data_IF_663794387935
#
_entry.id   IF_663794387935
#
_cell.length_a   1.000
_cell.length_b   1.000
_cell.length_c   1.000
_cell.angle_alpha   90.00
_cell.angle_beta   90.00
_cell.angle_gamma   90.00
#
_symmetry.space_group_name_H-M   'P 1'
#
loop_
_entity.id
_entity.type
_entity.pdbx_description
1 polymer ?
#
# COMPACT_ATOMS: atom_id res chain seq x y z
N UNK A 1 -22.54 9.26 -38.58
CA UNK A 1 -22.17 8.72 -36.85
C UNK A 1 -20.91 9.20 -36.50
N UNK A 2 -21.03 10.57 -35.83
CA UNK A 2 -19.48 10.82 -35.45
C UNK A 2 -19.15 10.40 -34.21
N UNK A 3 -18.39 9.15 -34.16
CA UNK A 3 -17.66 8.77 -32.66
C UNK A 3 -16.80 9.84 -32.11
N UNK A 4 -17.67 10.13 -30.92
CA UNK A 4 -17.10 11.26 -29.89
C UNK A 4 -15.79 10.64 -29.23
N UNK A 5 -14.71 10.30 -29.40
CA UNK A 5 -13.56 10.03 -28.69
C UNK A 5 -14.11 10.41 -27.70
N UNK A 6 -14.74 10.09 -26.63
CA UNK A 6 -14.26 10.42 -25.19
C UNK A 6 -13.07 9.82 -24.78
N UNK A 7 -12.14 11.59 -24.55
CA UNK A 7 -10.42 11.41 -24.26
C UNK A 7 -10.48 10.79 -22.80
N UNK A 8 -10.38 9.51 -22.87
CA UNK A 8 -10.05 9.22 -21.47
C UNK A 8 -8.68 9.80 -21.26
N UNK A 9 -8.89 10.71 -20.38
CA UNK A 9 -7.69 11.28 -19.99
C UNK A 9 -7.00 9.88 -18.49
N UNK A 10 -7.04 8.97 -19.34
CA UNK A 10 -6.03 7.79 -17.95
C UNK A 10 -5.35 8.11 -17.43
N UNK A 11 -5.06 8.00 -16.56
CA UNK A 11 -4.13 8.11 -15.51
C UNK A 11 -2.24 7.68 -16.23
N UNK A 12 -1.48 8.06 -16.06
CA UNK A 12 -0.50 7.45 -16.85
C UNK A 12 0.09 6.86 -15.17
N UNK A 13 1.17 6.01 -14.79
CA UNK A 13 2.57 5.76 -14.32
C UNK A 13 2.89 6.99 -13.77
N UNK A 14 3.39 7.25 -14.55
CA UNK A 14 4.25 8.53 -14.05
C UNK A 14 3.39 9.73 -13.45
N UNK A 15 2.51 9.96 -13.81
CA UNK A 15 1.56 11.04 -12.72
C UNK A 15 1.32 10.45 -11.40
N UNK A 16 1.30 9.03 -11.54
CA UNK A 16 0.80 8.54 -10.22
C UNK A 16 2.12 9.00 -9.50
N UNK A 17 3.28 8.18 -9.98
CA UNK A 17 4.28 7.96 -8.97
C UNK A 17 4.56 9.00 -8.57
N UNK A 18 4.61 10.41 -9.44
CA UNK A 18 5.10 12.51 -9.18
C UNK A 18 4.21 12.31 -7.93
N UNK A 19 3.19 11.87 -7.80
CA UNK A 19 2.02 11.96 -6.75
C UNK A 19 2.69 11.41 -5.28
N UNK A 20 3.13 9.97 -5.41
CA UNK A 20 3.77 9.33 -4.30
C UNK A 20 4.97 9.94 -3.97
N UNK A 21 5.92 10.41 -4.43
CA UNK A 21 6.93 10.78 -4.43
C UNK A 21 6.91 12.48 -3.69
N UNK A 22 5.36 13.52 -4.10
CA UNK A 22 5.36 14.48 -3.33
C UNK A 22 4.80 14.24 -1.61
N UNK A 23 3.81 13.03 -1.95
CA UNK A 23 3.29 12.47 -0.60
C UNK A 23 4.39 12.14 0.42
N UNK A 24 5.83 11.21 0.10
CA UNK A 24 7.16 10.89 0.58
C UNK A 24 7.67 12.09 1.26
N UNK A 25 7.96 13.00 -0.04
CA UNK A 25 8.45 14.31 0.69
C UNK A 25 8.02 14.91 1.49
N UNK A 26 6.25 15.30 1.30
CA UNK A 26 5.83 15.97 2.78
C UNK A 26 5.90 15.64 3.81
N UNK A 27 5.38 13.90 4.48
CA UNK A 27 5.83 13.18 5.50
C UNK A 27 7.06 13.11 5.93
N UNK A 28 8.19 13.05 5.34
CA UNK A 28 9.52 13.17 5.88
C UNK A 28 9.65 14.44 6.03
N UNK A 29 9.18 15.60 5.82
CA UNK A 29 9.48 17.07 6.37
C UNK A 29 9.13 17.12 8.27
N UNK A 30 8.29 16.44 8.81
CA UNK A 30 8.08 16.23 10.18
C UNK A 30 8.47 14.73 10.36
N UNK A 31 8.86 13.95 9.85
CA UNK A 31 9.22 12.49 9.85
C UNK A 31 8.15 11.57 11.33
N UNK A 32 7.13 12.04 11.34
CA UNK A 32 6.36 11.35 12.64
C UNK A 32 5.20 10.47 12.08
N UNK A 33 4.68 9.74 12.56
CA UNK A 33 3.52 8.36 12.34
C UNK A 33 2.41 9.37 13.02
N UNK A 34 2.68 10.32 14.08
CA UNK A 34 1.52 11.29 14.73
C UNK A 34 1.44 12.47 13.82
N UNK A 35 1.94 13.16 12.76
CA UNK A 35 1.56 14.04 12.31
C UNK A 35 0.68 14.56 11.81
N UNK A 36 0.05 15.84 11.32
CA UNK A 36 -1.46 15.40 10.80
C UNK A 36 -1.07 15.55 9.18
N UNK A 37 -2.08 15.00 8.86
CA UNK A 37 -2.90 14.43 7.65
C UNK A 37 -3.50 15.41 6.90
N UNK A 38 -2.85 16.29 5.68
CA UNK A 38 -3.13 17.08 4.44
C UNK A 38 -2.82 17.11 3.38
N UNK A 39 -3.87 16.60 2.40
CA UNK A 39 -3.85 16.48 1.37
C UNK A 39 -4.38 17.70 0.29
N UNK A 40 -3.49 17.88 -0.49
CA UNK A 40 -3.13 18.98 -1.43
C UNK A 40 -4.50 19.20 -2.67
N UNK A 41 -5.31 17.75 -2.40
CA UNK A 41 -5.92 17.78 -4.17
C UNK A 41 -6.98 17.96 -3.34
N UNK A 42 -8.30 18.37 -4.45
CA UNK A 42 -9.58 18.37 -4.85
C UNK A 42 -9.60 16.73 -4.21
N UNK A 43 -10.55 16.66 -2.99
CA UNK A 43 -11.90 15.24 -2.63
C UNK A 43 -12.33 14.76 -3.48
N UNK A 44 -11.80 13.54 -3.69
CA UNK A 44 -12.63 12.54 -4.69
C UNK A 44 -11.98 12.53 -5.48
N UNK A 45 -10.99 13.13 -5.67
CA UNK A 45 -10.13 12.94 -6.99
C UNK A 45 -9.20 12.27 -7.29
N UNK A 46 -9.00 11.47 -8.48
CA UNK A 46 -8.09 10.29 -8.42
C UNK A 46 -6.55 10.86 -7.33
N UNK A 47 -6.15 11.82 -7.93
CA UNK A 47 -4.53 12.13 -7.27
C UNK A 47 -5.22 12.46 -5.64
N UNK A 48 -5.74 12.48 -5.43
CA UNK A 48 -6.35 13.02 -3.88
C UNK A 48 -6.46 11.15 -3.43
N UNK A 49 -7.17 10.07 -3.87
CA UNK A 49 -6.87 9.36 -3.67
C UNK A 49 -5.16 8.60 -3.39
N UNK A 50 -4.59 8.90 -4.29
CA UNK A 50 -3.64 8.30 -4.89
C UNK A 50 -2.35 8.54 -3.56
N UNK A 51 -2.52 10.29 -3.54
CA UNK A 51 -2.10 11.28 -2.53
C UNK A 51 -1.80 10.31 -1.29
N UNK A 52 -3.46 10.18 -0.66
CA UNK A 52 -3.60 9.79 0.98
C UNK A 52 -2.82 8.12 0.74
N UNK A 53 -3.47 7.23 -0.20
CA UNK A 53 -2.84 6.08 -0.57
C UNK A 53 -1.30 6.00 0.20
N UNK A 54 -0.64 6.76 -0.82
CA UNK A 54 0.75 6.66 -0.43
C UNK A 54 0.94 7.04 0.89
N UNK A 55 -0.08 8.05 1.63
CA UNK A 55 0.65 8.35 2.87
C UNK A 55 0.03 7.40 4.40
N UNK A 56 -1.06 6.90 3.85
CA UNK A 56 -1.27 6.00 4.91
C UNK A 56 -0.13 4.58 4.45
N UNK A 57 0.73 4.15 3.51
CA UNK A 57 1.37 3.39 2.89
C UNK A 57 2.90 3.39 3.63
N UNK A 58 3.40 5.27 3.72
CA UNK A 58 4.38 5.49 4.66
C UNK A 58 4.40 5.54 6.11
N UNK A 59 3.24 5.88 6.53
CA UNK A 59 2.70 5.63 8.13
C UNK A 59 2.90 4.46 8.06
N UNK A 60 2.40 3.56 7.94
CA UNK A 60 2.23 1.65 7.75
C UNK A 60 3.89 1.62 7.92
N UNK A 61 5.05 1.87 6.58
CA UNK A 61 6.41 1.60 6.38
C UNK A 61 7.01 1.93 8.07
N UNK A 62 6.67 3.33 8.48
CA UNK A 62 7.45 4.08 10.40
C UNK A 62 7.00 3.20 11.35
N UNK A 63 5.69 2.65 11.13
CA UNK A 63 4.93 1.68 12.48
C UNK A 63 5.63 0.59 12.32
N UNK A 64 6.11 -0.18 11.33
CA UNK A 64 6.30 -1.49 10.91
C UNK A 64 8.29 -0.96 11.55
N UNK A 65 8.67 -0.06 10.88
CA UNK A 65 10.28 0.18 11.80
C UNK A 65 9.85 0.37 13.33
N UNK A 66 9.41 1.07 13.71
CA UNK A 66 8.84 1.29 15.52
C UNK A 66 8.85 0.03 16.16
N UNK A 67 7.93 -1.29 15.52
CA UNK A 67 7.66 -2.24 16.03
C UNK A 67 8.99 -3.25 16.43
N UNK A 68 9.57 -3.03 15.56
CA UNK A 68 11.37 -3.88 15.58
C UNK A 68 12.09 -2.84 16.32
N UNK A 69 11.83 -1.99 17.10
CA UNK A 69 12.67 -2.05 18.38
C UNK A 69 12.79 -2.85 19.12
N UNK A 70 13.95 -3.57 19.02
CA UNK A 70 14.66 -4.36 20.61
C UNK A 70 14.31 -4.93 21.62
N UNK A 71 14.14 -3.56 22.25
CA UNK A 71 13.74 -2.99 23.33
C UNK A 71 11.88 -2.60 24.02
N UNK A 72 11.65 -2.01 22.99
CA UNK A 72 10.21 -2.02 23.05
C UNK A 72 9.19 -2.44 24.02
N UNK A 73 8.31 -1.32 25.18
CA UNK A 73 7.75 -2.14 26.04
C UNK A 73 6.74 -2.60 25.49
N UNK A 74 6.19 -4.10 26.37
CA UNK A 74 5.26 -5.13 25.33
C UNK A 74 3.76 -4.40 25.77
N UNK A 75 3.74 -3.13 26.43
CA UNK A 75 2.08 -2.55 25.96
C UNK A 75 2.22 -1.92 24.83
N UNK A 76 3.37 -0.89 24.97
CA UNK A 76 4.15 -0.08 23.72
C UNK A 76 3.71 -0.91 22.71
N UNK A 77 4.35 -2.00 22.45
CA UNK A 77 4.21 -2.91 21.46
C UNK A 77 2.92 -3.36 20.60
N UNK A 78 1.83 -3.79 22.20
CA UNK A 78 0.32 -4.36 21.38
C UNK A 78 -0.07 -2.84 20.97
N UNK A 79 -0.18 -2.06 21.56
CA UNK A 79 -0.60 -0.63 21.02
C UNK A 79 -0.36 -0.23 19.87
N UNK A 80 1.06 -0.15 19.24
CA UNK A 80 1.37 -0.08 17.85
C UNK A 80 1.02 -1.45 16.86
N UNK A 81 1.05 -2.72 17.26
CA UNK A 81 0.10 -3.48 16.80
C UNK A 81 -0.87 -3.18 16.22
N UNK A 82 -2.00 -2.65 17.11
CA UNK A 82 -2.99 -2.40 16.68
C UNK A 82 -3.42 -0.85 16.07
N UNK A 83 -2.69 0.21 15.76
CA UNK A 83 -2.08 0.73 14.91
C UNK A 83 -2.13 0.00 13.90
N UNK A 84 -0.93 -0.60 13.24
CA UNK A 84 -0.29 -1.32 12.24
C UNK A 84 -2.13 -2.37 11.83
N UNK A 85 -2.62 -2.85 12.31
CA UNK A 85 -3.76 -3.73 12.31
C UNK A 85 -4.94 -2.55 11.23
N UNK A 86 -5.11 -1.38 11.99
CA UNK A 86 -6.12 -0.53 11.47
C UNK A 86 -5.66 0.12 10.24
N UNK A 87 -4.11 0.86 10.29
CA UNK A 87 -3.66 1.14 9.04
C UNK A 87 -3.82 -0.02 7.76
N UNK A 88 -3.71 -1.33 8.25
CA UNK A 88 -3.47 -1.92 7.17
C UNK A 88 -4.98 -2.15 6.40
N UNK A 89 -6.40 -2.21 7.48
CA UNK A 89 -7.60 -1.69 6.68
C UNK A 89 -7.78 -0.59 6.10
N UNK A 90 -6.70 0.50 6.71
CA UNK A 90 -7.52 1.53 6.29
C UNK A 90 -6.64 1.69 4.58
N UNK A 91 -5.45 1.28 4.09
CA UNK A 91 -4.81 1.00 3.09
C UNK A 91 -5.41 -0.07 2.16
N UNK A 92 -6.45 -1.03 2.56
CA UNK A 92 -7.25 -2.00 1.69
C UNK A 92 -8.95 -0.91 1.73
N UNK A 93 -9.05 -0.29 1.91
CA UNK A 93 -10.15 0.49 2.10
C UNK A 93 -9.98 1.41 0.94
N UNK A 94 -8.73 1.74 1.02
CA UNK A 94 -8.00 3.02 -0.23
C UNK A 94 -7.87 1.98 -1.47
N UNK A 95 -7.22 1.01 -1.40
CA UNK A 95 -7.15 0.06 -2.54
C UNK A 95 -9.02 -0.30 -3.04
N UNK A 96 -9.89 -0.18 -2.45
CA UNK A 96 -11.31 -0.57 -2.85
C UNK A 96 -11.74 0.80 -3.32
N UNK A 97 -11.84 1.75 -3.01
CA UNK A 97 -12.12 3.31 -3.13
C UNK A 97 -11.31 3.71 -4.81
N UNK A 98 -10.08 3.28 -5.32
CA UNK A 98 -9.51 3.30 -6.46
C UNK A 98 -9.87 2.63 -7.40
N UNK A 99 -10.18 1.19 -6.98
CA UNK A 99 -11.19 0.22 -7.78
C UNK A 99 -12.38 0.93 -8.04
N UNK A 100 -13.09 1.72 -7.57
CA UNK A 100 -14.56 2.02 -7.40
C UNK A 100 -13.97 3.30 -8.21
N UNK A 101 -13.18 4.03 -8.66
CA UNK A 101 -12.70 5.35 -9.49
C UNK A 101 -12.49 4.50 -11.05
N UNK A 102 -11.63 2.99 -10.67
CA UNK A 102 -11.37 2.66 -12.19
C UNK A 102 -12.48 2.40 -12.97
N UNK A 103 -13.74 1.59 -12.08
CA UNK A 103 -15.04 0.93 -12.23
C UNK A 103 -15.78 1.84 -13.01
N UNK A 104 -15.61 3.12 -12.40
CA UNK A 104 -16.77 4.34 -12.82
C UNK A 104 -16.04 4.59 -14.12
N UNK A 105 -14.61 4.77 -14.61
CA UNK A 105 -14.31 5.45 -15.40
C UNK A 105 -14.27 4.20 -16.48
N UNK A 106 -14.54 3.41 -16.73
CA UNK A 106 -14.12 2.15 -17.34
C UNK A 106 -16.08 1.86 -17.52
N UNK A 107 -16.94 1.96 -17.25
CA UNK A 107 -18.50 1.85 -17.04
C UNK A 107 -19.03 1.91 -18.30
N UNK A 108 -18.21 2.67 -19.08
CA UNK A 108 -19.17 3.12 -20.58
C UNK A 108 -18.12 1.77 -21.89
N UNK A 109 -17.30 1.34 -20.96
CA UNK A 109 -16.47 0.48 -21.98
C UNK A 109 -16.79 -0.32 -22.89
N UNK A 110 -17.40 -1.07 -23.81
CA UNK A 110 -17.95 -2.54 -24.55
C UNK A 110 -16.89 -2.95 -24.60
N UNK A 111 -17.03 -4.29 -23.83
CA UNK A 111 -16.08 -5.39 -24.24
C UNK A 111 -16.11 -5.89 -25.19
N UNK A 112 -14.45 -6.11 -25.87
CA UNK A 112 -14.85 -6.65 -27.09
C UNK A 112 -14.66 -8.49 -27.21
N UNK A 113 -14.98 -8.85 -28.39
CA UNK A 113 -15.48 -10.23 -28.21
C UNK A 113 -13.89 -10.96 -28.07
N UNK A 114 -13.83 -11.51 -26.61
CA UNK A 114 -12.46 -12.76 -26.47
C UNK A 114 -12.01 -11.96 -25.65
N UNK A 115 -12.22 -10.54 -24.76
CA UNK A 115 -11.82 -9.76 -23.75
C UNK A 115 -11.71 -11.06 -22.68
N UNK A 116 -10.60 -10.81 -22.06
CA UNK A 116 -10.07 -11.34 -20.46
C UNK A 116 -10.09 -10.60 -19.46
N UNK A 117 -10.05 -11.09 -18.33
CA UNK A 117 -10.16 -10.76 -17.22
C UNK A 117 -8.33 -10.37 -16.77
N UNK A 118 -7.77 -9.84 -15.76
CA UNK A 118 -6.91 -9.83 -15.50
C UNK A 118 -6.80 -10.38 -13.79
N UNK A 119 -5.63 -10.63 -12.95
CA UNK A 119 -5.43 -11.75 -12.25
C UNK A 119 -5.50 -10.58 -11.06
N UNK A 120 -5.19 -9.40 -10.93
CA UNK A 120 -5.32 -8.26 -10.01
C UNK A 120 -5.73 -6.85 -10.86
N UNK A 121 -7.15 -6.08 -10.08
CA UNK A 121 -7.64 -4.82 -10.33
C UNK A 121 -5.88 -3.52 -10.85
N UNK A 122 -6.85 -2.62 -11.68
CA UNK A 122 -5.59 -1.45 -11.83
C UNK A 122 -5.21 -1.11 -10.14
N UNK A 123 -6.41 -1.01 -9.38
CA UNK A 123 -5.87 -0.28 -7.53
C UNK A 123 -4.88 -1.31 -7.11
N UNK A 124 -4.56 -2.70 -7.53
CA UNK A 124 -3.81 -3.22 -6.33
C UNK A 124 -2.95 -3.29 -7.21
N UNK A 125 -2.32 -3.29 -8.67
CA UNK A 125 -1.33 -2.86 -9.38
C UNK A 125 -0.69 -1.74 -8.79
N UNK A 126 -1.51 -0.52 -9.01
CA UNK A 126 -1.20 1.10 -8.35
C UNK A 126 -0.60 0.69 -6.90
N UNK A 127 -1.93 0.03 -5.78
CA UNK A 127 -0.60 0.04 -5.04
C UNK A 127 0.43 -1.20 -4.54
N UNK A 128 0.80 -1.49 -5.47
CA UNK A 128 2.29 -2.08 -5.49
C UNK A 128 2.95 -0.95 -6.06
N UNK A 129 2.68 -0.31 -6.94
CA UNK A 129 3.85 0.73 -6.98
C UNK A 129 3.83 2.18 -6.25
N UNK A 130 2.79 2.01 -5.64
CA UNK A 130 3.16 2.97 -4.24
C UNK A 130 4.05 2.31 -3.15
N UNK A 131 4.01 1.38 -2.87
CA UNK A 131 5.08 0.31 -2.23
C UNK A 131 6.32 0.63 -2.70
N UNK A 132 6.53 0.78 -3.82
CA UNK A 132 7.78 0.90 -5.06
C UNK A 132 8.47 1.74 -4.47
N UNK A 133 7.35 3.10 -4.40
CA UNK A 133 8.08 4.19 -4.50
C UNK A 133 8.69 4.47 -2.95
N UNK A 134 8.17 3.76 -1.97
CA UNK A 134 9.12 4.15 -0.50
C UNK A 134 10.02 3.30 -0.66
N UNK A 135 10.19 2.14 -1.50
CA UNK A 135 11.30 1.13 -1.22
C UNK A 135 12.49 1.89 -2.01
N UNK A 136 11.98 2.90 -2.79
CA UNK A 136 13.19 3.43 -3.65
C UNK A 136 13.51 4.45 -3.10
N UNK A 137 12.45 5.60 -2.48
CA UNK A 137 13.22 6.09 -1.58
C UNK A 137 13.97 6.04 -0.35
N UNK A 138 13.89 5.10 0.60
CA UNK A 138 14.63 4.53 1.60
C UNK A 138 15.54 3.78 1.53
N UNK A 139 16.28 2.83 0.15
CA UNK A 139 16.97 2.98 -0.42
C UNK A 139 17.87 3.88 -1.10
N UNK A 140 17.46 4.78 -1.43
CA UNK A 140 18.21 5.97 -2.28
C UNK A 140 18.43 6.79 -0.91
N UNK A 141 18.10 6.48 -0.12
CA UNK A 141 18.91 7.29 1.70
C UNK A 141 20.18 6.62 1.99
N UNK A 142 19.77 5.27 1.93
CA UNK A 142 20.59 4.34 2.87
C UNK A 142 21.74 4.02 1.46
N UNK A 143 21.85 4.35 0.27
CA UNK A 143 22.68 4.13 -0.44
C UNK A 143 23.58 5.76 -0.55
N UNK A 144 23.16 6.63 0.14
CA UNK A 144 23.60 8.01 0.21
C UNK A 144 23.68 8.13 1.49
N UNK A 145 23.54 7.52 2.34
CA UNK A 145 24.11 7.93 3.56
C UNK A 145 25.35 7.42 4.29
N UNK A 146 25.63 9.22 4.66
CA UNK A 146 26.82 9.34 4.78
C UNK A 146 27.84 8.74 6.09
N UNK A 147 27.49 8.71 7.36
CA UNK A 147 27.60 7.32 8.01
C UNK A 147 27.43 6.28 8.23
N UNK A 148 27.65 5.83 6.57
CA UNK A 148 27.40 4.24 6.26
C UNK A 148 28.73 4.07 5.89
N UNK A 149 29.18 2.70 5.74
CA UNK A 149 30.39 2.22 5.22
C UNK A 149 30.29 2.13 3.59
N UNK A 150 31.54 2.53 2.99
CA UNK A 150 31.33 2.27 1.51
C UNK A 150 30.58 0.99 0.78
N UNK A 151 31.29 -0.35 1.45
CA UNK A 151 30.68 -1.20 1.36
C UNK A 151 29.09 -1.03 1.06
N UNK A 152 28.32 -1.21 2.53
CA UNK A 152 27.22 -0.60 2.65
C UNK A 152 26.66 0.04 1.30
N UNK A 153 26.92 1.31 1.45
CA UNK A 153 26.39 2.14 0.02
C UNK A 153 26.46 1.72 -1.06
N UNK A 154 27.60 0.69 -1.74
CA UNK A 154 27.83 0.26 -2.77
C UNK A 154 26.87 -1.00 -3.03
N UNK A 155 26.39 -1.43 -2.12
CA UNK A 155 25.47 -2.32 -1.73
C UNK A 155 24.02 -1.99 -2.37
N UNK A 156 23.81 -1.09 -1.08
CA UNK A 156 22.69 -0.37 -1.74
C UNK A 156 22.29 0.13 -2.87
N UNK A 157 23.58 1.14 -3.44
CA UNK A 157 23.05 1.49 -4.95
C UNK A 157 22.81 0.27 -5.86
N UNK A 158 23.51 -0.72 -5.27
CA UNK A 158 23.23 -2.11 -6.61
C UNK A 158 21.58 -2.49 -6.03
N UNK A 159 21.00 -2.42 -5.25
CA UNK A 159 19.81 -2.78 -4.72
C UNK A 159 18.88 -1.57 -5.45
N UNK A 160 19.11 -0.55 -4.99
CA UNK A 160 18.46 0.65 -5.89
C UNK A 160 18.41 0.42 -7.39
N UNK A 161 19.16 0.27 -8.30
CA UNK A 161 19.49 0.21 -9.38
C UNK A 161 17.95 -0.87 -9.75
N UNK A 162 18.04 -2.04 -9.16
CA UNK A 162 17.08 -3.38 -9.38
C UNK A 162 15.80 -2.89 -9.25
N UNK A 163 15.49 -1.35 -8.24
CA UNK A 163 14.12 -1.31 -7.77
C UNK A 163 13.51 0.01 -9.30
N UNK A 164 14.70 0.69 -9.63
CA UNK A 164 14.19 1.17 -10.47
C UNK A 164 13.99 0.64 -11.81
N UNK A 165 14.80 -0.15 -12.01
CA UNK A 165 14.33 -1.26 -13.41
C UNK A 165 12.56 -2.05 -12.75
N UNK A 166 12.38 -2.54 -11.52
CA UNK A 166 11.34 -2.94 -11.49
C UNK A 166 10.07 -1.56 -11.10
N UNK A 167 10.39 -0.35 -11.53
CA UNK A 167 9.68 0.63 -11.59
C UNK A 167 9.51 0.54 -12.70
N UNK A 168 10.19 0.36 -13.76
CA UNK A 168 10.14 0.68 -15.10
C UNK A 168 9.07 -0.35 -15.51
N UNK A 169 9.54 -1.19 -15.53
CA UNK A 169 8.29 -2.80 -15.60
C UNK A 169 6.95 -2.52 -15.47
N UNK A 170 6.56 -2.70 -13.98
CA UNK A 170 5.70 -2.25 -13.23
C UNK A 170 4.58 -1.17 -13.79
N UNK A 171 5.61 -0.02 -14.27
CA UNK A 171 4.72 1.45 -14.73
C UNK A 171 4.17 0.92 -16.20
N UNK A 172 5.22 0.06 -16.88
CA UNK A 172 4.94 -0.16 -18.57
C UNK A 172 3.89 -1.43 -18.42
N UNK A 173 3.84 -2.04 -17.38
CA UNK A 173 2.50 -3.10 -17.18
C UNK A 173 1.37 -2.59 -16.74
N UNK A 174 1.34 -1.83 -15.56
CA UNK A 174 0.21 -0.93 -15.59
C UNK A 174 -0.40 -0.29 -16.54
N UNK A 175 0.44 0.79 -17.44
CA UNK A 175 -0.31 1.43 -18.61
C UNK A 175 -0.75 0.81 -19.66
N UNK A 176 0.32 -0.52 -19.76
CA UNK A 176 -0.61 -1.36 -20.91
C UNK A 176 -1.64 -2.20 -20.03
N UNK A 177 -2.02 -2.17 -19.60
CA UNK A 177 -3.22 -2.85 -18.19
C UNK A 177 -4.62 -1.81 -18.74
N UNK A 178 -4.36 -0.42 -18.38
CA UNK A 178 -5.36 0.75 -18.74
C UNK A 178 -5.32 1.01 -19.47
N UNK A 179 -4.54 0.84 -21.21
CA UNK A 179 -4.90 0.75 -22.09
C UNK A 179 -5.88 -0.32 -22.44
N UNK A 180 -5.25 -1.38 -22.22
CA UNK A 180 -6.18 -2.91 -22.89
C UNK A 180 -7.79 -2.64 -22.20
N UNK A 181 -7.71 -2.04 -21.26
CA UNK A 181 -9.65 -1.71 -20.21
C UNK A 181 -9.46 -0.85 -21.08
N UNK A 182 -9.34 0.20 -21.74
CA UNK A 182 -9.65 0.94 -22.15
C UNK A 182 -10.07 0.93 -23.51
N UNK A 183 -9.42 -0.01 -23.88
CA UNK A 183 -9.95 -0.86 -25.58
C UNK A 183 -11.03 -1.70 -25.53
N UNK A 184 -11.25 -2.31 -24.36
CA UNK A 184 -12.25 -3.04 -23.96
C UNK A 184 -11.78 -4.49 -24.00
N UNK A 185 -10.36 -4.83 -24.38
CA UNK A 185 -9.81 -6.28 -24.55
C UNK A 185 -9.37 -6.51 -23.34
N UNK A 186 -9.41 -6.08 -22.20
CA UNK A 186 -9.43 -6.38 -20.86
C UNK A 186 -10.40 -5.89 -20.04
N UNK A 187 -11.10 -6.57 -19.11
CA UNK A 187 -11.67 -5.55 -17.97
C UNK A 187 -11.78 -6.42 -16.72
N UNK A 188 -12.22 -5.40 -15.76
CA UNK A 188 -12.29 -5.46 -14.40
C UNK A 188 -13.50 -6.26 -13.63
N UNK A 189 -13.40 -7.01 -12.08
CA UNK A 189 -14.22 -7.16 -11.30
C UNK A 189 -13.82 -6.34 -9.79
N UNK A 190 -14.39 -6.07 -9.50
CA UNK A 190 -14.10 -5.66 -8.06
C UNK A 190 -14.96 -6.61 -6.91
N UNK A 191 -14.16 -7.08 -6.02
CA UNK A 191 -14.48 -7.81 -5.19
C UNK A 191 -13.68 -7.12 -3.28
N UNK A 192 -14.76 -7.08 -3.06
CA UNK A 192 -14.44 -6.87 -1.45
C UNK A 192 -13.74 -7.52 -0.96
N UNK A 193 -12.89 -7.22 0.36
CA UNK A 193 -12.07 -8.03 0.65
C UNK A 193 -12.85 -8.45 2.24
N UNK A 194 -13.17 -10.19 2.29
CA UNK A 194 -14.00 -10.38 3.19
C UNK A 194 -13.37 -11.27 4.31
N UNK A 195 -12.40 -10.27 4.73
CA UNK A 195 -11.52 -10.35 5.75
C UNK A 195 -12.64 -10.98 7.33
N UNK A 196 -12.19 -11.86 7.62
CA UNK A 196 -12.50 -12.92 8.69
C UNK A 196 -12.32 -12.82 10.28
N UNK A 197 -10.78 -12.48 10.13
CA UNK A 197 -10.18 -12.37 11.43
C UNK A 197 -10.33 -11.50 12.27
N UNK A 198 -10.75 -10.19 11.44
CA UNK A 198 -11.71 -8.63 12.23
C UNK A 198 -12.44 -8.70 12.66
N UNK A 199 -13.67 -9.95 12.03
CA UNK A 199 -14.91 -10.13 12.38
C UNK A 199 -15.55 -10.73 13.54
N UNK A 200 -16.17 -9.89 14.90
CA UNK A 200 -16.37 -10.95 15.90
C UNK A 200 -17.25 -11.93 15.80
N UNK A 201 -18.34 -11.96 14.83
CA UNK A 201 -18.72 -13.32 14.04
C UNK A 201 -18.28 -14.48 13.70
N UNK A 202 -17.13 -13.85 13.30
CA UNK A 202 -16.49 -14.95 11.87
C UNK A 202 -14.88 -15.40 12.04
N UNK A 203 -14.84 -14.45 13.54
CA UNK A 203 -13.29 -15.26 14.19
C UNK A 203 -13.54 -16.13 15.43
N UNK A 204 -13.22 -17.24 15.40
CA UNK A 204 -13.38 -18.48 16.41
C UNK A 204 -13.20 -17.78 18.04
N UNK A 205 -12.01 -17.01 17.56
CA UNK A 205 -11.10 -16.51 19.24
C UNK A 205 -12.16 -15.29 19.84
N UNK A 206 -12.63 -14.64 19.23
CA UNK A 206 -13.21 -13.48 19.22
C UNK A 206 -15.17 -13.75 20.02
N UNK A 207 -15.73 -14.68 19.35
CA UNK A 207 -16.55 -15.49 19.25
C UNK A 207 -17.07 -16.63 20.63
N UNK A 208 -15.84 -17.52 20.28
CA UNK A 208 -16.03 -18.38 21.73
C UNK A 208 -15.90 -18.04 22.51
N UNK A 209 -15.41 -16.72 22.76
CA UNK A 209 -15.38 -16.17 24.00
C UNK A 209 -14.71 -16.69 25.28
N UNK A 210 -13.06 -15.79 25.98
CA UNK A 210 -12.98 -16.07 27.25
C UNK A 210 -12.08 -17.38 27.89
N UNK A 211 -12.28 -18.62 27.49
CA UNK A 211 -11.70 -19.45 27.83
C UNK A 211 -10.23 -20.24 27.55
N UNK A 212 -10.15 -19.72 26.49
CA UNK A 212 -8.76 -19.90 25.61
C UNK A 212 -7.59 -19.32 26.48
N UNK A 213 -7.67 -18.00 26.49
CA UNK A 213 -6.52 -17.55 27.48
C UNK A 213 -6.37 -17.53 28.81
N UNK A 214 -5.57 -18.68 29.09
CA UNK A 214 -5.12 -18.93 30.52
C UNK A 214 -3.42 -19.38 29.97
N UNK A 215 -2.85 -18.56 30.61
CA UNK A 215 -1.33 -18.72 30.10
C UNK A 215 -0.92 -19.46 31.00
N UNK A 216 -0.65 -20.57 30.14
CA UNK A 216 -0.05 -21.73 30.77
C UNK A 216 1.47 -21.52 30.74
N UNK A 217 1.85 -20.52 31.72
CA UNK A 217 2.97 -20.41 31.53
C UNK A 217 3.46 -20.44 33.44
N UNK A 218 3.37 -21.66 33.97
CA UNK A 218 3.76 -22.07 35.39
C UNK A 218 5.34 -21.85 35.44
N UNK A 219 5.57 -21.08 35.54
CA UNK A 219 6.94 -20.68 36.06
C UNK A 219 7.61 -22.06 37.24
N UNK A 220 8.35 -22.36 36.76
CA UNK A 220 8.90 -23.18 37.78
C UNK A 220 9.04 -22.34 39.34
N UNK A 221 8.72 -23.05 40.10
CA UNK A 221 8.93 -22.26 41.64
C UNK A 221 10.59 -22.89 42.03
N UNK A 222 11.06 -21.27 42.50
CA UNK A 222 12.69 -21.74 42.63
C UNK A 222 12.57 -21.96 43.95
N UNK A 223 12.13 -22.78 44.65
CA UNK A 223 12.39 -23.00 45.92
C UNK A 223 12.09 -24.66 46.54
N UNK A 224 13.58 -25.27 46.38
CA UNK A 224 13.81 -26.62 46.59
C UNK A 224 15.34 -26.85 46.83
N UNK A 225 16.60 -26.88 46.84
CA UNK A 225 17.57 -27.55 47.72
C UNK A 225 18.60 -26.48 48.18
#
# INVERSE_FOLDING_TARGET
MRYIWKIFTTMNTAHAFQIFEKSIAKYHVLDSVDQPFENPFEPKSLDHLLYQKNWIDTVQWHYEDLIREPRIDPVAALELKRKIDASNQDRTDMVEYIDSYFLQEFSSVEHQEGATINTESPAWAIDRLSILALKIYHMHEEANRTSASDEHRATCAKKLAVLMEQKTDLSIAIDQLLTDMAAGKKYMKVYKQMKMYNDESLNPVLYQNKSYWQPSVRLPNPSKS
#
